data_IF_882845880260
#
_entry.id   IF_882845880260
#
_cell.length_a   1.000
_cell.length_b   1.000
_cell.length_c   1.000
_cell.angle_alpha   90.00
_cell.angle_beta   90.00
_cell.angle_gamma   90.00
#
_symmetry.space_group_name_H-M   'P 1'
#
loop_
_entity.id
_entity.type
_entity.pdbx_description
1 polymer ?
#
# COMPACT_ATOMS: atom_id res chain seq x y z
N UNK A 1 14.47 -11.50 -21.65
CA UNK A 1 14.12 -9.90 -22.32
C UNK A 1 14.18 -9.09 -20.72
N UNK A 2 15.22 -7.68 -20.54
CA UNK A 2 15.52 -7.57 -19.09
C UNK A 2 14.71 -6.74 -18.85
N UNK A 3 13.37 -6.67 -17.63
CA UNK A 3 12.74 -5.90 -17.55
C UNK A 3 13.70 -4.74 -16.74
N UNK A 4 13.61 -3.33 -17.66
CA UNK A 4 13.89 -2.01 -17.34
C UNK A 4 14.31 -1.83 -16.04
N UNK A 5 15.35 -1.93 -14.90
CA UNK A 5 15.00 -1.17 -13.46
C UNK A 5 13.98 -0.39 -13.21
N UNK A 6 13.75 0.30 -14.25
CA UNK A 6 13.21 1.62 -13.96
C UNK A 6 11.52 1.14 -13.95
N UNK A 7 11.05 0.09 -14.47
CA UNK A 7 9.55 -0.61 -14.58
C UNK A 7 9.65 -1.10 -13.25
N UNK A 8 10.26 -1.47 -12.53
CA UNK A 8 10.52 -2.24 -11.17
C UNK A 8 9.94 -0.95 -9.74
N UNK A 9 10.63 0.55 -10.25
CA UNK A 9 10.69 1.61 -9.34
C UNK A 9 8.86 1.38 -8.32
N UNK A 10 7.95 1.39 -9.01
CA UNK A 10 6.20 1.36 -8.27
C UNK A 10 6.46 0.13 -7.34
N UNK A 11 7.24 -1.05 -7.37
CA UNK A 11 7.38 -2.15 -6.40
C UNK A 11 8.72 -1.66 -5.34
N UNK A 12 9.27 -1.08 -5.68
CA UNK A 12 10.51 -0.81 -4.71
C UNK A 12 9.92 -0.56 -3.33
N UNK A 13 10.56 -0.45 -2.00
CA UNK A 13 10.38 0.20 -0.72
C UNK A 13 9.85 1.66 -0.94
N UNK A 14 9.08 1.76 -0.30
CA UNK A 14 8.39 3.42 -0.57
C UNK A 14 8.55 3.37 0.96
N UNK A 15 9.38 4.42 1.74
CA UNK A 15 8.88 4.97 3.14
C UNK A 15 8.47 6.36 3.19
N UNK A 16 7.56 6.54 4.36
CA UNK A 16 6.37 7.71 4.13
C UNK A 16 6.92 8.24 5.98
N UNK A 17 7.90 9.05 6.04
CA UNK A 17 7.74 9.83 7.63
C UNK A 17 6.18 10.66 7.66
N UNK A 18 5.92 9.37 9.33
CA UNK A 18 4.10 9.04 9.59
C UNK A 18 4.42 11.04 10.18
N UNK A 19 4.91 11.79 10.37
CA UNK A 19 5.05 13.55 10.60
C UNK A 19 4.92 14.34 10.38
N UNK A 20 5.26 13.82 8.95
CA UNK A 20 4.91 14.75 7.47
C UNK A 20 3.63 14.96 7.31
N UNK A 21 3.16 16.48 7.24
CA UNK A 21 1.90 17.11 6.79
C UNK A 21 1.78 16.23 5.45
N UNK A 22 2.99 15.53 4.66
CA UNK A 22 1.80 15.41 3.70
C UNK A 22 2.25 13.76 3.27
N UNK A 23 2.10 13.49 4.93
CA UNK A 23 2.09 11.47 4.71
C UNK A 23 0.98 10.76 4.13
N UNK A 24 -0.02 11.60 4.07
CA UNK A 24 -1.23 10.57 3.65
C UNK A 24 -1.28 10.86 2.12
N UNK A 25 -0.77 11.86 1.35
CA UNK A 25 -0.76 12.27 -0.03
C UNK A 25 0.24 11.21 -0.67
N UNK A 26 1.39 10.76 0.65
CA UNK A 26 2.50 10.17 -0.64
C UNK A 26 2.42 9.20 -0.56
N UNK A 27 2.13 8.30 0.70
CA UNK A 27 1.42 7.16 0.60
C UNK A 27 -0.09 6.75 -0.20
N UNK A 28 -1.07 7.73 -0.11
CA UNK A 28 -2.11 7.15 -1.58
C UNK A 28 -1.66 7.15 -2.66
N UNK A 29 -0.85 8.14 -3.54
CA UNK A 29 0.41 8.55 -4.80
C UNK A 29 1.11 7.31 -4.87
N UNK A 30 1.42 6.67 -3.89
CA UNK A 30 2.20 5.68 -4.08
C UNK A 30 1.17 3.89 -4.36
N UNK A 31 0.75 3.73 -3.72
CA UNK A 31 -0.26 2.46 -3.32
C UNK A 31 -1.30 2.53 -5.44
N UNK A 32 -1.48 3.94 -5.34
CA UNK A 32 -2.03 4.04 -6.65
C UNK A 32 -1.42 3.63 -7.84
N UNK A 33 0.07 3.89 -8.01
CA UNK A 33 0.83 4.20 -8.51
C UNK A 33 1.50 2.28 -8.57
N UNK A 34 1.67 1.79 -7.38
CA UNK A 34 1.30 0.54 -7.52
C UNK A 34 0.26 -0.79 -8.11
N UNK A 35 -1.16 -0.23 -7.71
CA UNK A 35 -1.92 -0.90 -8.43
C UNK A 35 -2.01 -0.78 -10.02
N UNK A 36 -1.75 0.69 -10.50
CA UNK A 36 -2.07 0.93 -12.37
C UNK A 36 -0.84 0.11 -12.44
N UNK A 37 0.31 -0.24 -11.71
CA UNK A 37 1.07 -1.30 -12.43
C UNK A 37 1.22 -2.54 -12.45
N UNK A 38 0.69 -3.12 -11.39
CA UNK A 38 0.43 -4.40 -10.86
C UNK A 38 -1.17 -5.04 -11.15
N UNK A 39 -2.22 -4.07 -11.50
CA UNK A 39 -3.53 -4.39 -11.90
C UNK A 39 -4.18 -4.01 -13.29
N UNK A 40 -4.72 -4.66 -14.02
CA UNK A 40 -5.51 -4.40 -15.13
C UNK A 40 -6.74 -3.68 -14.33
N UNK A 41 -7.51 -2.99 -15.28
CA UNK A 41 -8.70 -2.36 -14.84
C UNK A 41 -9.74 -3.56 -14.72
N UNK A 42 -9.98 -4.64 -15.29
CA UNK A 42 -10.69 -5.39 -14.61
C UNK A 42 -10.04 -6.71 -13.61
N UNK A 43 -8.94 -6.24 -12.61
CA UNK A 43 -8.99 -7.03 -11.72
C UNK A 43 -9.37 -7.45 -10.31
N UNK A 44 -9.85 -8.40 -10.07
CA UNK A 44 -10.09 -8.70 -8.52
C UNK A 44 -9.25 -7.80 -7.60
N UNK A 45 -10.14 -6.88 -6.52
CA UNK A 45 -8.45 -6.31 -5.81
C UNK A 45 -8.97 -7.26 -4.22
N UNK A 46 -8.26 -8.10 -3.92
CA UNK A 46 -7.94 -8.63 -2.35
C UNK A 46 -7.18 -7.63 -1.14
N UNK A 47 -8.13 -7.23 -0.31
CA UNK A 47 -7.41 -6.30 0.41
C UNK A 47 -7.08 -7.78 1.50
N UNK A 48 -6.00 -8.18 1.66
CA UNK A 48 -5.49 -8.90 3.12
C UNK A 48 -5.24 -8.17 4.29
N UNK A 49 -5.95 -8.02 5.04
CA UNK A 49 -5.16 -7.14 6.33
C UNK A 49 -4.50 -8.39 7.35
N UNK A 50 -3.20 -7.77 7.53
CA UNK A 50 -2.53 -8.84 8.27
C UNK A 50 -2.20 -7.61 9.67
N UNK A 51 -2.43 -8.63 10.72
CA UNK A 51 -1.83 -7.77 12.03
C UNK A 51 -2.17 -8.67 13.08
N UNK A 52 -2.31 -8.00 14.47
CA UNK A 52 -2.59 -8.97 15.62
C UNK A 52 -3.22 -7.73 16.57
N UNK A 53 -4.72 -7.68 17.14
CA UNK A 53 -5.50 -7.10 17.99
C UNK A 53 -4.33 -6.66 19.10
N UNK A 54 -3.13 -7.42 19.67
CA UNK A 54 -2.35 -7.46 20.82
C UNK A 54 -1.36 -6.17 21.17
N UNK A 55 -1.08 -6.01 19.97
CA UNK A 55 0.35 -5.24 20.14
C UNK A 55 0.62 -3.81 19.67
N UNK A 56 0.95 -3.39 20.47
CA UNK A 56 1.33 -1.82 19.57
C UNK A 56 2.45 -1.90 18.52
N UNK A 57 1.66 -1.98 17.22
CA UNK A 57 2.58 -1.46 16.31
C UNK A 57 2.25 -2.38 15.23
N UNK A 58 2.01 -3.73 15.78
CA UNK A 58 1.08 -4.77 14.02
C UNK A 58 0.05 -4.47 14.02
N UNK A 59 -1.27 -3.49 14.57
CA UNK A 59 -2.42 -3.45 14.33
C UNK A 59 -2.73 -2.46 12.97
N UNK A 60 -1.71 -2.23 12.89
CA UNK A 60 -2.28 -1.67 11.30
C UNK A 60 -3.18 -2.28 10.34
N UNK A 61 -2.58 -3.34 10.06
CA UNK A 61 -3.76 -4.17 8.97
C UNK A 61 -5.08 -3.82 10.11
N UNK A 62 -5.30 -4.83 10.49
CA UNK A 62 -6.66 -4.84 11.16
C UNK A 62 -7.69 -3.46 11.42
N UNK A 63 -7.13 -2.42 11.39
CA UNK A 63 -7.57 -1.17 12.25
C UNK A 63 -7.98 -0.70 10.10
N UNK A 64 -6.90 -0.87 9.09
CA UNK A 64 -7.49 -0.34 7.82
C UNK A 64 -8.58 -1.50 7.35
N UNK A 65 -8.26 -2.32 7.02
CA UNK A 65 -9.41 -3.35 7.19
C UNK A 65 -10.95 -3.07 7.95
N UNK A 66 -11.17 -3.13 9.25
CA UNK A 66 -12.10 -2.04 9.90
C UNK A 66 -12.77 -0.87 8.96
N UNK A 67 -12.06 -0.18 8.72
CA UNK A 67 -12.15 1.28 8.00
C UNK A 67 -12.76 1.24 6.51
N UNK A 68 -12.36 0.25 6.06
CA UNK A 68 -12.70 -0.03 4.52
C UNK A 68 -14.07 -0.87 3.96
N UNK A 69 -14.06 -1.48 5.16
CA UNK A 69 -15.38 -2.38 5.27
C UNK A 69 -16.75 -1.82 5.36
N UNK A 70 -16.40 -0.63 6.36
CA UNK A 70 -17.81 0.44 6.39
C UNK A 70 -17.93 1.60 4.92
#
# INVERSE_FOLDING_TARGET
MSRKASSLQPLLPYRVDTKSAEATKLCSKRLYRSFNHLCTDDASLVLLCIGTDRSTGDSLGPLVGSRVQD
#
